data_IF_329882616180
#
_entry.id   IF_329882616180
#
_cell.length_a   1.000
_cell.length_b   1.000
_cell.length_c   1.000
_cell.angle_alpha   90.00
_cell.angle_beta   90.00
_cell.angle_gamma   90.00
#
_symmetry.space_group_name_H-M   'P 1'
#
loop_
_entity.id
_entity.type
_entity.pdbx_description
1 polymer ?
#
# COMPACT_ATOMS: atom_id res chain seq x y z
N UNK A 1 1.33 -5.12 0.52
CA UNK A 1 2.20 -5.91 -0.45
C UNK A 1 3.45 -5.69 -0.19
N UNK A 2 4.24 -6.73 -0.17
CA UNK A 2 5.90 -6.44 -0.16
C UNK A 2 6.72 -6.11 -0.91
N UNK A 3 7.87 -5.08 -0.21
CA UNK A 3 8.54 -4.54 -1.72
C UNK A 3 9.30 -5.72 -2.30
N UNK A 4 9.39 -6.56 -1.91
CA UNK A 4 10.19 -8.52 -2.80
C UNK A 4 8.54 -8.26 -4.15
N UNK A 5 7.51 -8.16 -3.38
CA UNK A 5 6.08 -8.28 -4.63
C UNK A 5 6.07 -7.06 -5.23
N UNK A 6 6.93 -6.21 -5.18
CA UNK A 6 7.13 -5.09 -6.31
C UNK A 6 8.04 -4.91 -6.98
N UNK A 7 9.04 -5.00 -6.52
CA UNK A 7 10.34 -5.32 -7.29
C UNK A 7 9.80 -6.51 -8.34
N UNK A 8 9.37 -7.95 -7.85
CA UNK A 8 9.02 -9.42 -8.80
C UNK A 8 8.03 -8.76 -10.21
N UNK A 9 7.19 -7.95 -9.78
CA UNK A 9 6.35 -7.22 -11.10
C UNK A 9 6.88 -7.13 -11.90
N UNK A 10 7.59 -5.48 -11.43
CA UNK A 10 9.00 -4.64 -12.10
C UNK A 10 9.57 -5.84 -13.15
N UNK A 11 10.39 -6.50 -12.27
CA UNK A 11 11.53 -7.48 -13.18
C UNK A 11 10.44 -8.37 -14.21
N UNK A 12 9.66 -9.15 -13.94
CA UNK A 12 8.51 -9.74 -14.42
C UNK A 12 8.18 -8.91 -15.97
N UNK A 13 7.63 -7.61 -15.46
CA UNK A 13 7.12 -7.20 -16.43
C UNK A 13 8.25 -6.71 -17.68
N UNK A 14 9.40 -5.96 -17.13
CA UNK A 14 10.30 -6.12 -17.86
C UNK A 14 11.41 -7.38 -18.70
N UNK A 15 11.27 -8.31 -17.95
CA UNK A 15 11.26 -9.73 -18.85
C UNK A 15 10.45 -9.81 -19.90
N UNK A 16 8.93 -9.69 -19.44
CA UNK A 16 7.74 -10.35 -20.33
C UNK A 16 8.07 -8.98 -21.41
N UNK A 17 8.34 -7.83 -22.02
CA UNK A 17 8.83 -7.18 -22.51
C UNK A 17 10.15 -7.67 -23.07
N UNK A 18 11.24 -7.84 -22.54
CA UNK A 18 12.22 -8.64 -23.73
C UNK A 18 12.17 -9.27 -24.22
N UNK A 19 11.74 -10.61 -23.43
CA UNK A 19 11.18 -11.78 -24.24
C UNK A 19 9.73 -11.76 -25.35
N UNK A 20 8.76 -10.72 -25.00
CA UNK A 20 7.63 -10.27 -26.67
C UNK A 20 9.01 -10.23 -27.29
N UNK A 21 9.65 -9.14 -27.24
CA UNK A 21 10.94 -8.71 -28.30
C UNK A 21 11.73 -9.63 -29.35
N UNK A 22 12.20 -10.15 -28.39
CA UNK A 22 13.46 -11.79 -28.81
C UNK A 22 12.28 -12.77 -28.94
N UNK A 23 11.30 -12.80 -28.81
CA UNK A 23 9.93 -13.72 -29.28
C UNK A 23 9.74 -13.38 -31.03
N UNK A 24 9.08 -12.25 -30.88
CA UNK A 24 8.97 -11.64 -31.81
C UNK A 24 10.08 -11.21 -32.98
N UNK A 25 10.86 -10.92 -32.83
CA UNK A 25 12.44 -11.77 -33.77
C UNK A 25 12.84 -12.80 -34.27
N UNK A 26 12.14 -13.58 -33.24
CA UNK A 26 12.92 -14.90 -33.57
C UNK A 26 11.65 -15.90 -34.00
N UNK A 27 10.26 -15.26 -33.95
CA UNK A 27 9.24 -16.00 -34.47
C UNK A 27 8.65 -15.52 -36.11
N UNK A 28 9.91 -14.83 -37.12
CA UNK A 28 9.84 -14.36 -38.36
C UNK A 28 8.71 -13.51 -38.20
N UNK A 29 8.34 -12.54 -37.53
CA UNK A 29 7.18 -11.93 -37.57
C UNK A 29 7.26 -10.29 -39.24
N UNK A 30 8.72 -10.39 -39.35
CA UNK A 30 9.07 -9.90 -40.43
C UNK A 30 8.97 -10.62 -41.60
N UNK A 31 8.09 -11.82 -41.23
CA UNK A 31 8.16 -12.91 -42.76
C UNK A 31 6.51 -12.85 -42.68
N UNK A 32 5.92 -11.80 -42.31
CA UNK A 32 4.55 -11.86 -42.37
C UNK A 32 4.47 -11.18 -44.01
N UNK A 33 3.32 -11.31 -44.90
CA UNK A 33 3.45 -11.30 -46.05
C UNK A 33 3.38 -9.82 -46.44
N UNK A 34 3.07 -8.52 -45.45
CA UNK A 34 3.22 -7.19 -45.28
C UNK A 34 4.47 -6.47 -45.59
N UNK A 35 5.58 -7.57 -45.19
CA UNK A 35 6.58 -7.25 -44.70
C UNK A 35 7.57 -8.14 -45.89
N UNK A 36 6.99 -9.19 -46.98
CA UNK A 36 7.84 -9.35 -48.12
C UNK A 36 8.27 -8.38 -49.29
N UNK A 37 7.38 -7.11 -49.15
CA UNK A 37 7.97 -6.57 -50.50
C UNK A 37 8.86 -5.38 -49.61
N UNK A 38 8.89 -5.91 -48.54
CA UNK A 38 10.68 -4.63 -48.07
C UNK A 38 11.88 -5.15 -48.12
N UNK A 39 12.53 -4.61 -48.69
CA UNK A 39 13.97 -5.00 -48.88
C UNK A 39 15.06 -5.04 -47.60
N UNK A 40 15.91 -6.20 -47.63
CA UNK A 40 16.47 -6.98 -46.50
C UNK A 40 16.89 -5.31 -45.62
N UNK A 41 17.71 -4.34 -45.84
CA UNK A 41 17.66 -3.16 -45.80
C UNK A 41 16.85 -2.32 -44.88
N UNK A 42 15.97 -2.19 -45.17
CA UNK A 42 14.37 -1.27 -44.93
C UNK A 42 14.03 -2.48 -43.71
N UNK A 43 13.85 -4.01 -43.64
CA UNK A 43 13.57 -4.65 -42.72
C UNK A 43 14.67 -4.49 -41.59
N UNK A 44 16.13 -4.58 -41.81
CA UNK A 44 16.60 -4.05 -40.64
C UNK A 44 16.17 -2.67 -40.34
N UNK A 45 16.02 -1.88 -40.42
CA UNK A 45 15.77 -0.31 -40.04
C UNK A 45 14.37 -0.23 -39.37
N UNK A 46 13.49 -0.93 -39.48
CA UNK A 46 12.14 -0.83 -39.06
C UNK A 46 12.16 -1.90 -37.93
N UNK A 47 13.18 -3.16 -37.57
CA UNK A 47 13.63 -3.68 -36.38
C UNK A 47 14.32 -2.84 -35.48
N UNK A 48 15.03 -2.36 -35.85
CA UNK A 48 16.07 -1.04 -35.39
C UNK A 48 15.49 -0.13 -34.30
N UNK A 49 14.37 0.22 -35.54
CA UNK A 49 13.02 1.26 -35.05
C UNK A 49 12.56 0.79 -33.75
N UNK A 50 12.09 -0.19 -33.89
CA UNK A 50 10.93 -0.60 -33.07
C UNK A 50 11.71 -1.11 -31.56
N UNK A 51 12.72 -1.56 -31.54
CA UNK A 51 13.86 -1.92 -30.81
C UNK A 51 13.95 -0.44 -29.77
N UNK A 52 14.36 0.28 -30.91
CA UNK A 52 14.48 1.68 -30.13
C UNK A 52 13.39 2.41 -29.18
N UNK A 53 12.44 2.63 -30.09
CA UNK A 53 11.10 2.82 -29.48
C UNK A 53 10.92 1.94 -27.86
N UNK A 54 10.56 0.57 -28.09
CA UNK A 54 10.92 -0.13 -26.84
C UNK A 54 11.52 0.23 -25.74
N UNK A 55 12.94 0.67 -25.95
CA UNK A 55 13.46 0.86 -24.89
C UNK A 55 13.24 2.28 -24.30
N UNK A 56 12.96 2.85 -25.43
CA UNK A 56 12.71 4.59 -25.05
C UNK A 56 11.34 4.70 -23.98
N UNK A 57 10.31 4.01 -24.26
CA UNK A 57 8.79 3.70 -23.77
C UNK A 57 9.05 3.02 -22.11
N UNK A 58 10.05 2.32 -22.16
CA UNK A 58 10.66 1.35 -20.81
C UNK A 58 11.10 2.84 -19.90
N UNK A 59 12.50 3.64 -20.74
CA UNK A 59 13.43 4.55 -20.02
C UNK A 59 12.11 5.52 -19.55
N UNK A 60 11.40 6.36 -20.14
CA UNK A 60 10.18 6.90 -19.88
C UNK A 60 8.82 5.97 -19.06
N UNK A 61 8.81 5.20 -18.67
CA UNK A 61 8.34 4.34 -17.98
C UNK A 61 8.91 4.39 -16.55
N UNK A 62 9.87 3.78 -16.54
CA UNK A 62 10.78 3.93 -15.15
C UNK A 62 10.83 5.20 -14.45
N UNK A 63 11.46 6.34 -15.56
CA UNK A 63 11.13 7.87 -15.26
C UNK A 63 10.34 8.06 -14.53
N UNK A 64 9.22 7.97 -15.07
CA UNK A 64 7.60 8.45 -14.31
C UNK A 64 7.40 7.59 -12.97
N UNK A 65 7.98 6.04 -13.03
CA UNK A 65 7.45 5.95 -12.14
C UNK A 65 8.52 6.20 -10.78
N UNK A 66 9.63 6.59 -10.76
CA UNK A 66 10.83 6.82 -10.08
C UNK A 66 10.02 8.39 -9.51
N UNK A 67 9.95 9.02 -10.53
CA UNK A 67 8.53 10.68 -9.61
C UNK A 67 7.35 9.69 -9.16
N UNK A 68 7.13 9.12 -9.28
CA UNK A 68 5.95 8.60 -8.51
C UNK A 68 5.64 7.88 -7.12
N UNK A 69 7.13 8.44 -6.88
CA UNK A 69 7.60 7.69 -5.36
C UNK A 69 8.01 8.57 -4.69
N UNK A 70 7.55 9.36 -4.47
CA UNK A 70 7.45 10.69 -3.61
C UNK A 70 6.44 10.18 -2.39
N UNK A 71 7.04 10.79 -1.45
CA UNK A 71 5.96 10.44 -0.36
C UNK A 71 4.97 11.58 -0.07
N UNK A 72 3.89 11.50 0.24
CA UNK A 72 2.86 11.61 -0.08
C UNK A 72 3.06 13.49 0.83
N UNK A 73 2.09 14.39 1.21
CA UNK A 73 1.93 15.52 1.49
C UNK A 73 1.67 15.42 2.48
N UNK A 74 1.47 16.10 3.36
CA UNK A 74 1.11 15.84 4.95
C UNK A 74 -0.51 16.55 4.50
N UNK A 75 -0.96 17.04 3.86
CA UNK A 75 -2.46 16.93 3.57
C UNK A 75 -2.64 15.80 2.81
N UNK A 76 -2.41 15.26 2.10
CA UNK A 76 -2.46 13.92 1.42
C UNK A 76 -2.64 12.79 2.17
N UNK A 77 -1.89 12.82 2.99
CA UNK A 77 -1.54 11.90 4.33
C UNK A 77 -2.61 12.29 5.32
N UNK A 78 -2.93 13.15 5.90
CA UNK A 78 -3.90 13.73 6.54
C UNK A 78 -5.30 13.07 6.29
N UNK A 79 -5.64 13.79 4.90
CA UNK A 79 -6.94 13.33 4.17
C UNK A 79 -6.80 11.48 4.60
N UNK A 80 -6.31 10.96 4.01
CA UNK A 80 -5.87 9.47 4.22
C UNK A 80 -6.38 9.02 5.49
N UNK A 81 -5.67 9.65 6.58
CA UNK A 81 -5.80 8.78 7.56
C UNK A 81 -7.29 9.63 8.46
N UNK A 82 -7.65 10.74 7.96
CA UNK A 82 -9.26 10.79 7.88
C UNK A 82 -10.41 9.74 7.29
N UNK A 83 -9.63 9.57 6.41
CA UNK A 83 -10.97 8.48 5.73
C UNK A 83 -10.96 7.22 6.44
N UNK A 84 -9.53 6.68 7.23
CA UNK A 84 -9.39 5.59 7.34
C UNK A 84 -10.12 5.44 9.07
N UNK A 85 -10.31 6.60 9.32
CA UNK A 85 -11.69 7.07 10.86
C UNK A 85 -12.54 6.71 10.30
N UNK A 86 -13.31 7.67 9.33
CA UNK A 86 -14.76 7.67 8.91
C UNK A 86 -15.60 6.33 9.43
N UNK A 87 -16.77 6.95 9.87
CA UNK A 87 -17.38 6.24 10.51
C UNK A 87 -17.07 5.13 11.06
N UNK A 88 -15.81 4.89 11.39
CA UNK A 88 -15.06 3.57 13.05
C UNK A 88 -16.19 4.32 14.63
N UNK A 89 -16.23 3.48 14.86
CA UNK A 89 -17.85 3.83 16.04
C UNK A 89 -17.06 2.68 17.33
N UNK A 90 -17.13 3.33 18.74
CA UNK A 90 -16.86 2.21 19.75
C UNK A 90 -17.32 0.99 19.81
N UNK A 91 -16.46 -0.09 20.32
CA UNK A 91 -16.97 -1.31 20.10
C UNK A 91 -17.60 -1.56 21.64
N UNK A 92 -19.00 -2.08 21.19
CA UNK A 92 -19.47 -3.08 22.15
C UNK A 92 -19.56 -4.49 22.11
N UNK A 93 -18.57 -4.77 23.12
CA UNK A 93 -18.15 -6.26 23.47
C UNK A 93 -19.59 -7.20 23.44
N UNK A 94 -20.82 -6.71 23.83
CA UNK A 94 -21.94 -7.67 23.78
C UNK A 94 -22.71 -7.37 22.57
N UNK A 95 -22.87 -6.70 21.85
CA UNK A 95 -23.23 -6.58 20.22
C UNK A 95 -22.28 -6.29 18.94
N UNK A 96 -21.87 -7.04 19.11
CA UNK A 96 -20.19 -7.08 17.90
C UNK A 96 -21.03 -6.88 16.93
N UNK A 97 -20.49 -6.09 16.02
CA UNK A 97 -20.25 -6.05 14.47
C UNK A 97 -18.84 -6.37 13.97
N UNK A 98 -19.19 -7.25 13.19
CA UNK A 98 -17.96 -7.30 12.35
C UNK A 98 -17.48 -6.59 11.67
N UNK A 99 -18.29 -6.01 10.61
CA UNK A 99 -17.77 -4.84 10.06
C UNK A 99 -17.35 -3.98 10.72
N UNK A 100 -17.77 -3.16 12.01
CA UNK A 100 -17.09 -2.17 12.69
C UNK A 100 -15.71 -3.13 13.62
N UNK A 101 -15.58 -3.77 13.90
CA UNK A 101 -14.68 -4.37 14.20
C UNK A 101 -13.24 -4.43 13.37
N UNK A 102 -13.92 -4.77 11.90
CA UNK A 102 -12.18 -4.73 10.65
C UNK A 102 -12.02 -3.51 10.83
N UNK A 103 -12.78 -2.18 10.73
CA UNK A 103 -12.80 -0.92 10.29
C UNK A 103 -12.01 -0.22 11.51
N UNK A 104 -12.33 -0.68 12.35
CA UNK A 104 -11.50 0.15 14.05
C UNK A 104 -9.99 -0.88 13.76
N UNK A 105 -9.92 -2.47 13.34
CA UNK A 105 -8.88 -2.64 13.45
C UNK A 105 -7.48 -1.68 12.37
N UNK A 106 -8.65 -1.27 11.21
CA UNK A 106 -7.62 -0.91 10.19
C UNK A 106 -7.41 0.46 10.34
N UNK A 107 -7.85 0.90 10.82
CA UNK A 107 -7.77 2.22 11.54
C UNK A 107 -6.67 2.70 12.08
N UNK A 108 -6.73 1.95 13.62
CA UNK A 108 -6.00 1.75 14.25
C UNK A 108 -4.31 1.30 13.41
N UNK A 109 -4.26 0.22 12.49
CA UNK A 109 -3.61 0.12 12.08
C UNK A 109 -2.84 1.09 11.07
N UNK A 110 -3.36 1.35 10.13
CA UNK A 110 -3.55 2.62 9.65
C UNK A 110 -2.64 4.11 10.38
N UNK A 111 -2.89 4.24 11.31
CA UNK A 111 -2.08 5.51 12.34
C UNK A 111 -1.54 4.83 13.01
N UNK A 112 -1.18 3.25 13.14
CA UNK A 112 0.17 2.71 13.58
C UNK A 112 1.02 3.02 12.46
N UNK A 113 0.87 2.82 11.07
CA UNK A 113 1.70 2.95 9.97
C UNK A 113 2.29 4.68 10.22
N UNK A 114 1.50 5.63 10.32
CA UNK A 114 1.55 6.94 10.03
C UNK A 114 2.80 7.36 10.98
N UNK A 115 2.33 6.79 12.38
CA UNK A 115 2.85 7.05 13.41
C UNK A 115 4.78 6.57 13.34
N UNK A 116 5.05 4.94 12.63
CA UNK A 116 6.00 4.87 12.57
C UNK A 116 7.05 5.02 11.19
N UNK A 117 6.23 5.83 10.30
CA UNK A 117 7.13 5.83 8.77
C UNK A 117 7.11 7.51 8.57
N UNK A 118 6.47 8.34 10.01
CA UNK A 118 6.92 9.46 9.88
C UNK A 118 5.94 10.46 9.04
N UNK A 119 4.85 9.57 8.30
CA UNK A 119 4.47 10.48 7.08
C UNK A 119 3.50 11.95 7.74
N UNK A 120 3.57 11.59 9.02
CA UNK A 120 2.63 13.07 9.92
C UNK A 120 3.54 13.24 11.08
N UNK A 121 3.87 14.46 11.73
CA UNK A 121 4.27 14.88 12.74
C UNK A 121 3.50 13.62 14.04
N UNK A 122 4.48 13.65 14.88
CA UNK A 122 3.73 13.28 16.18
C UNK A 122 3.01 14.02 17.03
N UNK A 123 3.05 15.22 16.85
CA UNK A 123 2.43 16.21 17.28
C UNK A 123 0.36 16.22 16.98
N UNK A 124 0.58 15.94 15.53
CA UNK A 124 -0.73 16.64 14.62
C UNK A 124 -1.35 14.54 14.91
N UNK A 125 -0.58 13.55 15.03
CA UNK A 125 -1.40 12.48 15.43
C UNK A 125 -1.87 12.16 16.92
N UNK A 126 -1.21 13.06 17.17
CA UNK A 126 -1.85 12.41 18.61
C UNK A 126 -2.93 13.53 19.13
N UNK A 127 -2.06 14.96 18.80
CA UNK A 127 -3.64 16.09 19.05
C UNK A 127 -4.85 15.12 18.47
N UNK A 128 -5.00 14.96 17.29
CA UNK A 128 -6.35 14.78 16.59
C UNK A 128 -6.50 13.05 16.59
N UNK A 129 -5.58 12.22 16.96
CA UNK A 129 -6.09 10.65 17.01
C UNK A 129 -5.63 10.12 18.30
N UNK A 130 -4.93 10.66 19.30
CA UNK A 130 -4.12 9.84 20.37
C UNK A 130 -5.26 9.38 21.47
N UNK A 131 -6.44 9.98 22.09
CA UNK A 131 -7.01 9.57 23.07
C UNK A 131 -8.25 8.87 22.24
N UNK A 132 -8.67 8.63 21.34
CA UNK A 132 -9.34 7.71 20.26
C UNK A 132 -8.69 6.42 20.34
N UNK A 133 -7.19 6.59 19.51
CA UNK A 133 -6.77 5.45 19.22
C UNK A 133 -6.28 4.71 20.51
N UNK A 134 -6.20 5.25 22.17
CA UNK A 134 -5.86 4.66 22.55
C UNK A 134 -7.54 3.68 23.98
N UNK A 135 -8.21 4.78 23.67
CA UNK A 135 -9.84 3.92 23.75
C UNK A 135 -10.23 3.05 23.20
N UNK A 136 -9.98 3.27 21.84
CA UNK A 136 -10.65 2.05 20.64
C UNK A 136 -9.41 0.68 20.93
N UNK A 137 -8.10 1.06 20.94
CA UNK A 137 -7.46 -0.38 20.97
C UNK A 137 -7.46 -0.77 22.51
N UNK A 138 -7.68 -0.28 23.85
CA UNK A 138 -8.12 -0.90 24.53
C UNK A 138 -9.32 -1.50 24.77
N UNK A 139 -10.39 -1.09 23.95
CA UNK A 139 -11.68 -1.69 24.21
C UNK A 139 -11.80 -2.92 23.32
N UNK A 140 -10.84 -2.90 22.05
CA UNK A 140 -10.58 -4.19 21.27
C UNK A 140 -9.56 -5.08 21.85
N UNK A 141 -8.75 -4.99 22.70
CA UNK A 141 -7.68 -5.75 23.34
C UNK A 141 -8.58 -6.16 24.88
N UNK A 142 -9.50 -5.39 25.71
CA UNK A 142 -10.32 -5.96 26.45
C UNK A 142 -11.13 -7.26 26.12
N UNK A 143 -12.00 -7.35 24.68
CA UNK A 143 -12.58 -7.86 24.03
C UNK A 143 -12.16 -9.60 23.82
N UNK A 144 -13.03 -10.62 24.47
CA UNK A 144 -12.29 -11.69 24.26
C UNK A 144 -13.00 -12.45 22.91
N UNK A 145 -14.34 -11.92 22.61
CA UNK A 145 -15.20 -12.83 22.03
C UNK A 145 -15.01 -12.53 20.20
N UNK A 146 -15.54 -13.80 19.75
CA UNK A 146 -15.38 -14.03 18.79
C UNK A 146 -16.34 -13.43 17.55
N UNK A 147 -15.62 -12.47 16.96
CA UNK A 147 -16.19 -11.21 15.81
C UNK A 147 -17.03 -12.11 14.98
N UNK A 148 -17.70 -11.72 14.83
CA UNK A 148 -19.56 -12.14 13.72
C UNK A 148 -19.00 -12.29 12.46
N UNK A 149 -18.84 -13.16 11.46
CA UNK A 149 -18.13 -13.17 10.17
C UNK A 149 -17.14 -13.71 10.27
N UNK A 150 -16.11 -13.91 10.87
CA UNK A 150 -14.98 -14.41 10.94
C UNK A 150 -15.33 -15.82 11.41
N UNK A 151 -15.51 -17.18 11.01
CA UNK A 151 -15.95 -18.23 11.84
C UNK A 151 -14.51 -19.31 11.13
N UNK A 152 -14.21 -18.91 10.15
CA UNK A 152 -12.91 -19.78 9.82
C UNK A 152 -11.66 -18.96 8.73
N UNK A 153 -11.05 -18.56 9.10
CA UNK A 153 -10.13 -18.81 10.72
C UNK A 153 -11.12 -17.83 11.50
N UNK A 154 -11.69 -18.91 12.92
CA UNK A 154 -12.23 -17.95 13.60
C UNK A 154 -11.62 -16.87 14.61
N UNK A 155 -11.81 -15.56 14.18
CA UNK A 155 -11.10 -14.55 14.78
C UNK A 155 -11.92 -13.35 15.82
N UNK A 156 -10.99 -12.88 17.42
CA UNK A 156 -11.23 -12.37 18.13
C UNK A 156 -10.79 -10.83 18.17
N UNK A 157 -11.50 -9.82 18.96
CA UNK A 157 -11.14 -9.03 18.83
C UNK A 157 -9.65 -8.34 18.69
N UNK A 158 -9.23 -9.14 19.70
CA UNK A 158 -7.80 -8.92 20.07
C UNK A 158 -6.82 -9.30 19.21
N UNK A 159 -7.10 -10.43 17.82
CA UNK A 159 -6.55 -10.48 16.33
C UNK A 159 -6.53 -9.54 15.48
N UNK A 160 -7.11 -8.50 15.61
CA UNK A 160 -7.13 -7.36 14.89
C UNK A 160 -6.16 -6.48 15.14
N UNK A 161 -5.72 -6.58 16.74
CA UNK A 161 -4.20 -5.82 17.19
C UNK A 161 -3.32 -6.46 16.78
N UNK A 162 -2.54 -5.96 15.51
CA UNK A 162 -0.88 -6.10 15.12
C UNK A 162 0.23 -6.06 16.08
N UNK A 163 0.89 -6.61 16.05
CA UNK A 163 2.23 -6.27 17.11
C UNK A 163 2.87 -4.78 16.45
N UNK A 164 2.47 -3.99 15.38
CA UNK A 164 2.40 -2.88 15.09
C UNK A 164 1.68 -2.06 16.19
N UNK A 165 0.65 -2.25 16.02
CA UNK A 165 -0.43 -1.35 16.48
C UNK A 165 -0.46 -1.56 18.54
N UNK A 166 0.33 -2.51 18.81
CA UNK A 166 0.73 -2.89 20.40
C UNK A 166 1.91 -1.62 20.42
N UNK A 167 2.74 -1.65 19.98
CA UNK A 167 3.77 -1.30 20.07
C UNK A 167 3.84 0.66 19.89
N UNK A 168 2.74 0.43 19.12
CA UNK A 168 2.57 2.05 18.56
C UNK A 168 1.59 2.61 20.04
N UNK A 169 0.61 1.82 20.51
CA UNK A 169 -0.16 1.83 21.69
C UNK A 169 0.99 2.76 22.72
N UNK A 170 1.73 1.34 23.23
CA UNK A 170 2.97 1.99 23.94
C UNK A 170 3.35 3.32 23.97
N UNK A 171 4.13 3.89 22.22
CA UNK A 171 4.70 4.91 22.32
C UNK A 171 4.06 6.26 22.17
N UNK A 172 2.54 5.83 21.86
CA UNK A 172 1.06 6.83 22.29
C UNK A 172 1.36 7.02 23.54
N UNK A 173 1.19 6.70 24.26
CA UNK A 173 0.82 6.45 25.63
C UNK A 173 2.26 7.37 26.52
N UNK A 174 3.10 7.13 26.05
CA UNK A 174 4.49 7.44 26.77
C UNK A 174 4.46 8.76 26.22
N UNK A 175 4.12 9.20 25.11
CA UNK A 175 4.32 10.28 24.05
C UNK A 175 3.11 11.61 24.93
N UNK A 176 2.39 10.96 25.11
CA UNK A 176 1.48 11.55 26.03
C UNK A 176 1.49 11.92 27.39
N UNK A 177 2.09 10.99 28.05
CA UNK A 177 2.69 11.36 29.44
C UNK A 177 3.92 12.24 29.47
N UNK A 178 4.56 12.67 28.44
CA UNK A 178 5.64 13.71 28.43
C UNK A 178 5.14 15.05 27.96
N UNK A 179 3.94 15.32 27.37
CA UNK A 179 3.20 16.29 26.59
C UNK A 179 2.96 17.27 27.80
N UNK A 180 3.78 18.27 28.00
CA UNK A 180 3.14 19.19 29.60
C UNK A 180 1.39 19.54 29.05
N UNK A 181 0.73 19.40 30.30
CA UNK A 181 -0.69 19.87 29.90
C UNK A 181 -0.55 21.26 29.64
N UNK A 182 -1.22 21.02 28.41
CA UNK A 182 -0.91 23.04 27.64
C UNK A 182 -2.12 23.41 29.28
N UNK A 183 -2.12 24.04 30.19
CA UNK A 183 -3.35 24.80 31.16
C UNK A 183 -3.97 25.80 30.60
#
# INVERSE_FOLDING_TARGET
MDRIWRVAFAVAGLAAVAFFTFLSLYRQWLALDIFSRLDKDQTFIVMLTFLGLTFLALIVGVGAWLKSSAAPSDEQALHRLEQAWTGVNYIDCDNLIGPAVEKAGNALQMTAMYWRKRFLSKDVIHEQYGSVYIELFEQLDGCDKNVPGYTKPVKTCKQFLSALVRAVYLEIKAYAARQPTKS
#
